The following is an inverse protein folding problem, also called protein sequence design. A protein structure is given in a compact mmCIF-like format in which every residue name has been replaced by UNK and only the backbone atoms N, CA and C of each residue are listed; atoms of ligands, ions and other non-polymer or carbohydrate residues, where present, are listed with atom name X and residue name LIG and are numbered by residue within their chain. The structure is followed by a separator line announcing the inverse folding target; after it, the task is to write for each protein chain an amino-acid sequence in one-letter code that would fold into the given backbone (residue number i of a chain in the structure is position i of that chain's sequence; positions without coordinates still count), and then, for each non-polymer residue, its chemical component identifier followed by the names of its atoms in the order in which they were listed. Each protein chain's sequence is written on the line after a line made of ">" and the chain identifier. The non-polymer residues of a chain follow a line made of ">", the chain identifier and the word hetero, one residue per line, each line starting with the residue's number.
data_IF_507739484950
#
_entry.id   IF_507739484950
#
_cell.length_a   1.000
_cell.length_b   1.000
_cell.length_c   1.000
_cell.angle_alpha   90.00
_cell.angle_beta   90.00
_cell.angle_gamma   90.00
#
_symmetry.space_group_name_H-M   'P 1'
#
loop_
_entity.id
_entity.type
_entity.pdbx_description
1 polymer ?
#
# COMPACT_ATOMS: atom_id res chain seq x y z
N UNK A 1 32.06 18.72 71.21
CA UNK A 1 31.37 19.29 69.98
C UNK A 1 32.31 18.17 68.62
N UNK A 2 33.72 18.32 68.69
CA UNK A 2 34.17 17.32 67.55
C UNK A 2 33.88 15.92 67.47
N UNK A 3 33.27 15.41 68.55
CA UNK A 3 33.32 14.09 68.85
C UNK A 3 31.67 13.56 68.10
N UNK A 4 30.59 14.35 68.60
CA UNK A 4 29.26 13.86 67.83
C UNK A 4 29.21 14.70 66.25
N UNK A 5 30.33 15.54 65.72
CA UNK A 5 30.12 15.80 64.47
C UNK A 5 30.84 14.82 63.78
N UNK A 6 31.84 13.91 63.99
CA UNK A 6 32.23 12.72 62.85
C UNK A 6 31.25 11.75 63.09
N UNK A 7 30.52 11.54 63.86
CA UNK A 7 29.16 10.53 63.67
C UNK A 7 27.73 11.31 62.95
N UNK A 8 28.01 11.81 62.66
CA UNK A 8 26.86 12.48 61.67
C UNK A 8 27.43 12.40 60.27
N UNK A 9 28.63 13.06 60.13
CA UNK A 9 29.39 12.67 58.93
C UNK A 9 29.40 10.90 58.50
N UNK A 10 29.85 10.75 59.52
CA UNK A 10 29.76 8.98 59.12
C UNK A 10 28.50 8.61 58.97
N UNK A 11 27.25 9.26 59.83
CA UNK A 11 25.90 8.46 59.20
C UNK A 11 25.18 9.11 57.41
N UNK A 12 25.73 10.70 57.76
CA UNK A 12 25.84 10.82 56.02
C UNK A 12 26.35 9.90 55.21
N UNK A 13 27.45 9.55 55.01
CA UNK A 13 28.31 8.69 54.39
C UNK A 13 27.73 7.09 53.86
N UNK A 14 27.24 6.82 55.19
CA UNK A 14 26.56 5.60 54.23
C UNK A 14 24.83 5.82 53.85
N UNK A 15 24.14 6.78 54.36
CA UNK A 15 22.97 6.89 53.53
C UNK A 15 23.21 7.39 51.82
N UNK A 16 24.27 7.80 51.71
CA UNK A 16 24.62 7.89 50.37
C UNK A 16 25.12 7.21 49.55
N UNK A 17 25.60 5.96 50.48
CA UNK A 17 25.90 4.61 49.95
C UNK A 17 25.07 3.58 49.60
N UNK A 18 23.76 3.95 50.05
CA UNK A 18 22.92 2.84 50.40
C UNK A 18 21.97 3.76 49.02
N UNK A 19 21.92 5.36 49.37
CA UNK A 19 20.71 6.24 48.30
C UNK A 19 21.02 5.26 46.89
N UNK A 20 22.33 5.43 46.68
CA UNK A 20 23.06 5.42 44.89
C UNK A 20 22.96 3.71 44.49
N UNK A 21 22.14 2.99 45.14
CA UNK A 21 21.65 1.35 44.91
C UNK A 21 20.12 1.32 44.46
N UNK A 22 19.45 3.32 44.26
CA UNK A 22 17.81 3.08 43.30
C UNK A 22 18.10 2.98 42.00
N UNK A 23 18.04 2.14 41.60
CA UNK A 23 17.93 1.61 39.99
C UNK A 23 16.54 2.46 39.33
N UNK A 24 16.10 3.89 38.95
CA UNK A 24 15.61 4.46 38.62
C UNK A 24 14.99 4.01 36.89
N UNK A 25 13.87 3.21 36.64
CA UNK A 25 14.19 3.23 35.26
C UNK A 25 13.49 4.23 34.99
N UNK A 26 14.80 4.80 33.81
CA UNK A 26 14.54 6.12 32.50
C UNK A 26 13.34 5.80 31.41
N UNK A 27 12.29 6.40 32.06
CA UNK A 27 11.03 6.38 30.78
C UNK A 27 11.68 7.42 30.35
N UNK A 28 12.58 6.66 28.89
CA UNK A 28 12.77 7.61 28.00
C UNK A 28 11.56 7.74 26.76
N UNK A 29 10.55 8.82 26.13
CA UNK A 29 9.84 9.22 25.23
C UNK A 29 10.58 9.01 24.11
N UNK A 30 10.40 7.78 23.29
CA UNK A 30 11.03 7.72 21.90
C UNK A 30 10.19 8.38 20.96
N UNK A 31 10.35 9.75 20.42
CA UNK A 31 9.79 9.92 19.07
C UNK A 31 9.42 8.85 17.92
N UNK A 32 8.61 8.39 16.66
CA UNK A 32 8.32 8.28 16.34
C UNK A 32 8.68 8.53 15.01
N UNK A 33 10.04 8.94 13.80
CA UNK A 33 9.90 9.69 12.70
C UNK A 33 9.07 8.97 11.68
N UNK A 34 7.80 9.57 11.26
CA UNK A 34 6.87 9.38 10.08
C UNK A 34 6.78 10.16 9.49
N UNK A 35 7.14 9.85 8.03
CA UNK A 35 7.40 10.56 6.40
C UNK A 35 5.65 9.81 5.70
N UNK A 36 5.04 11.04 6.01
CA UNK A 36 3.64 11.05 5.37
C UNK A 36 3.91 11.19 3.84
N UNK A 37 3.73 10.55 2.94
CA UNK A 37 2.95 10.82 0.95
C UNK A 37 4.78 10.67 0.80
N UNK A 38 6.01 10.30 1.35
CA UNK A 38 7.07 10.04 0.77
C UNK A 38 7.46 9.35 -0.42
N UNK A 39 6.16 8.63 -0.87
CA UNK A 39 6.82 7.97 -2.13
C UNK A 39 5.54 7.86 -2.52
N UNK A 40 5.74 7.83 -3.70
CA UNK A 40 4.49 7.61 -5.25
C UNK A 40 4.33 6.06 -5.25
N UNK A 41 3.17 5.52 -4.90
CA UNK A 41 3.22 4.05 -5.73
C UNK A 41 2.00 4.09 -6.54
N UNK A 42 2.14 3.23 -7.72
CA UNK A 42 1.23 2.86 -9.52
C UNK A 42 1.31 1.84 -8.60
N UNK A 43 -0.30 1.66 -9.46
CA UNK A 43 -1.15 -0.05 -9.68
C UNK A 43 -1.62 0.09 -10.94
N UNK A 44 -0.60 -1.09 -11.98
CA UNK A 44 -1.60 -1.18 -13.31
C UNK A 44 -1.29 0.09 -13.93
N UNK A 45 -0.25 1.51 -13.99
CA UNK A 45 -0.13 2.77 -14.00
C UNK A 45 -1.36 3.61 -13.49
N UNK A 46 -1.79 3.31 -12.56
CA UNK A 46 -2.92 4.26 -11.52
C UNK A 46 -2.22 4.39 -10.40
N UNK A 47 -2.47 5.60 -9.86
CA UNK A 47 -1.79 6.37 -8.91
C UNK A 47 -2.64 5.76 -7.63
N UNK A 48 -2.01 5.39 -6.82
CA UNK A 48 -2.45 4.68 -5.20
C UNK A 48 -2.59 6.53 -4.48
N UNK A 49 -3.94 6.74 -4.58
CA UNK A 49 -4.20 7.79 -3.73
C UNK A 49 -4.65 7.54 -2.49
N UNK A 50 -4.00 6.82 -1.77
CA UNK A 50 -3.68 6.73 -0.35
C UNK A 50 -2.80 7.11 0.86
N UNK A 51 -3.12 7.18 2.28
CA UNK A 51 -1.80 7.67 3.03
C UNK A 51 -0.87 6.64 3.37
N UNK A 52 0.17 6.90 2.37
CA UNK A 52 1.42 6.31 2.37
C UNK A 52 2.27 6.88 3.32
N UNK A 53 2.89 5.40 4.59
CA UNK A 53 3.66 6.36 5.39
C UNK A 53 5.05 5.37 4.65
N UNK A 54 6.02 6.25 5.01
CA UNK A 54 7.92 5.91 5.35
C UNK A 54 7.89 5.55 6.76
N UNK A 55 8.61 4.49 7.33
CA UNK A 55 8.76 4.26 8.98
C UNK A 55 10.15 3.54 8.71
N UNK A 56 11.02 4.37 9.53
CA UNK A 56 12.35 3.64 9.14
C UNK A 56 13.04 3.06 7.95
N UNK A 57 12.52 3.86 7.10
CA UNK A 57 13.13 2.93 5.88
C UNK A 57 12.34 2.31 4.80
N UNK A 58 11.19 1.91 5.67
CA UNK A 58 10.03 1.07 4.67
C UNK A 58 9.26 1.62 4.35
N UNK A 59 8.36 1.80 3.39
CA UNK A 59 7.51 2.38 2.94
C UNK A 59 6.19 1.34 3.03
N UNK A 60 5.03 1.51 3.95
CA UNK A 60 3.80 1.19 4.61
C UNK A 60 2.70 1.63 3.22
N UNK A 61 1.80 0.68 2.21
CA UNK A 61 0.70 1.44 2.17
C UNK A 61 -0.28 0.76 2.63
N UNK A 62 -1.77 1.28 2.93
CA UNK A 62 -2.89 0.67 3.66
C UNK A 62 -3.28 -0.71 2.66
N UNK A 63 -3.55 -1.46 3.18
CA UNK A 63 -3.80 -3.00 2.78
C UNK A 63 -5.09 -3.02 1.99
N UNK A 64 -6.45 -2.48 2.44
CA UNK A 64 -7.40 -2.55 1.88
C UNK A 64 -7.26 -1.65 0.25
N UNK A 65 -7.13 -0.52 0.53
CA UNK A 65 -6.44 0.05 -1.02
C UNK A 65 -5.60 -0.38 -1.81
N UNK A 66 -4.74 -0.86 -1.24
CA UNK A 66 -3.74 -1.46 -2.15
C UNK A 66 -4.55 -2.87 -2.97
N UNK A 67 -5.04 -3.46 -1.98
CA UNK A 67 -6.22 -4.91 -2.76
C UNK A 67 -7.00 -4.55 -3.46
N UNK A 68 -7.69 -3.14 -3.31
CA UNK A 68 -9.40 -2.97 -4.24
C UNK A 68 -8.17 -2.41 -5.75
N UNK A 69 -7.26 -1.53 -5.38
CA UNK A 69 -6.54 -1.14 -6.43
C UNK A 69 -6.15 -2.67 -7.55
N UNK A 70 -5.98 -3.93 -6.99
CA UNK A 70 -5.19 -4.91 -7.39
C UNK A 70 -6.52 -5.85 -7.60
N UNK A 71 -7.81 -5.22 -7.59
CA UNK A 71 -8.70 -6.03 -8.27
C UNK A 71 -9.30 -7.03 -7.22
N UNK A 72 -8.86 -6.91 -5.71
CA UNK A 72 -9.20 -7.89 -4.95
C UNK A 72 -9.79 -7.58 -3.64
N UNK A 73 -10.55 -8.71 -3.43
CA UNK A 73 -11.97 -7.90 -2.26
C UNK A 73 -10.79 -8.06 -0.91
N UNK A 74 -11.12 -7.80 0.34
CA UNK A 74 -10.66 -7.54 1.89
C UNK A 74 -11.63 -7.37 2.69
N UNK A 75 -11.75 -8.81 3.69
CA UNK A 75 -12.14 -8.92 4.62
C UNK A 75 -11.56 -8.54 6.08
N UNK A 76 -12.15 -8.17 7.06
CA UNK A 76 -11.96 -7.96 8.32
C UNK A 76 -12.72 -8.57 9.09
N UNK A 77 -12.42 -9.80 10.13
CA UNK A 77 -12.84 -10.42 10.84
C UNK A 77 -12.48 -10.11 12.12
N UNK A 78 -13.28 -9.20 12.48
CA UNK A 78 -12.97 -8.39 14.18
C UNK A 78 -12.81 -9.28 15.37
N UNK A 79 -13.14 -10.51 15.56
CA UNK A 79 -13.01 -11.50 16.49
C UNK A 79 -11.95 -12.39 16.24
N UNK A 80 -11.14 -12.49 15.49
CA UNK A 80 -9.61 -12.77 15.29
C UNK A 80 -8.67 -11.86 14.98
N UNK A 81 -9.42 -10.55 14.46
CA UNK A 81 -8.22 -9.32 14.23
C UNK A 81 -8.00 -10.15 13.15
N UNK A 82 -8.18 -10.25 11.71
CA UNK A 82 -7.32 -10.81 10.37
C UNK A 82 -8.37 -10.63 9.53
N UNK A 83 -7.37 -9.80 8.68
CA UNK A 83 -7.25 -9.57 7.42
C UNK A 83 -7.09 -10.67 6.17
N UNK A 84 -8.46 -10.90 5.49
CA UNK A 84 -8.76 -11.62 4.81
C UNK A 84 -8.43 -11.65 3.38
N UNK A 85 -7.57 -11.11 2.05
CA UNK A 85 -7.60 -11.03 0.95
C UNK A 85 -8.11 -11.79 -0.03
N UNK A 86 -9.16 -11.92 -0.88
CA UNK A 86 -9.78 -12.91 -1.37
C UNK A 86 -9.68 -12.04 -3.52
N UNK A 87 -9.33 -13.31 -3.84
CA UNK A 87 -9.92 -13.19 -5.35
C UNK A 87 -11.24 -12.45 -5.41
N UNK A 88 -11.89 -11.36 -5.82
CA UNK A 88 -13.22 -10.82 -6.41
C UNK A 88 -13.15 -12.24 -7.20
N UNK A 89 -14.74 -12.68 -6.63
CA UNK A 89 -15.48 -13.48 -7.39
C UNK A 89 -15.88 -13.26 -9.06
N UNK A 90 -15.47 -14.12 -9.79
CA UNK A 90 -15.61 -14.18 -10.98
C UNK A 90 -17.44 -13.82 -11.23
N UNK A 91 -17.80 -12.40 -10.97
CA UNK A 91 -19.28 -12.55 -11.58
C UNK A 91 -19.25 -12.47 -13.26
N UNK A 92 -20.25 -13.37 -13.35
CA UNK A 92 -21.15 -13.73 -14.77
C UNK A 92 -20.71 -12.50 -16.06
N UNK A 93 -21.49 -10.95 -14.97
CA UNK A 93 -21.21 -10.00 -15.75
C UNK A 93 -19.74 -9.62 -15.85
N UNK A 94 -19.37 -9.79 -15.29
CA UNK A 94 -18.11 -9.14 -15.58
C UNK A 94 -17.17 -10.11 -16.61
N UNK A 95 -17.65 -11.71 -16.60
CA UNK A 95 -17.23 -11.86 -17.67
C UNK A 95 -17.88 -12.10 -19.59
N UNK A 96 -19.33 -11.65 -19.13
CA UNK A 96 -20.05 -11.27 -20.43
C UNK A 96 -19.62 -9.74 -20.84
N UNK A 97 -19.12 -9.16 -20.06
CA UNK A 97 -18.38 -7.31 -20.22
C UNK A 97 -17.40 -8.00 -20.62
N UNK A 98 -16.24 -8.81 -20.63
CA UNK A 98 -15.07 -9.08 -21.14
C UNK A 98 -14.80 -9.78 -22.23
N UNK A 99 -15.93 -10.42 -22.42
CA UNK A 99 -16.33 -11.00 -23.65
C UNK A 99 -16.86 -10.27 -24.66
N UNK A 100 -18.19 -9.28 -24.41
CA UNK A 100 -18.21 -8.43 -24.90
C UNK A 100 -17.43 -7.08 -25.84
N UNK A 101 -16.90 -6.76 -25.05
CA UNK A 101 -15.63 -5.58 -25.22
C UNK A 101 -14.48 -6.60 -26.45
N UNK A 102 -14.40 -7.68 -26.06
CA UNK A 102 -13.53 -8.84 -27.11
C UNK A 102 -13.87 -8.91 -28.54
N UNK A 103 -15.23 -9.24 -28.41
CA UNK A 103 -16.41 -9.14 -29.72
C UNK A 103 -16.16 -8.03 -30.16
N UNK A 104 -16.56 -7.09 -29.47
CA UNK A 104 -16.89 -5.98 -30.14
C UNK A 104 -15.55 -5.22 -30.92
N UNK A 105 -14.32 -5.32 -30.54
CA UNK A 105 -13.14 -5.24 -30.95
C UNK A 105 -12.93 -6.24 -31.89
N UNK A 106 -13.25 -7.38 -32.05
CA UNK A 106 -13.16 -8.47 -33.58
C UNK A 106 -13.82 -7.77 -34.33
N UNK A 107 -14.97 -7.67 -34.08
CA UNK A 107 -16.40 -7.00 -35.42
C UNK A 107 -15.08 -5.71 -36.00
N UNK A 108 -14.71 -5.13 -35.12
CA UNK A 108 -14.12 -3.72 -35.89
C UNK A 108 -13.21 -4.12 -36.94
N UNK A 109 -12.52 -5.31 -36.11
CA UNK A 109 -11.09 -5.52 -37.03
C UNK A 109 -11.49 -6.02 -38.50
N UNK A 110 -12.72 -6.78 -38.26
CA UNK A 110 -13.20 -7.29 -39.42
C UNK A 110 -14.08 -6.62 -40.05
N UNK A 111 -14.70 -5.39 -39.86
CA UNK A 111 -15.19 -4.83 -40.70
C UNK A 111 -15.02 -3.90 -41.20
N UNK A 112 -13.15 -3.29 -40.49
CA UNK A 112 -12.47 -2.30 -41.02
C UNK A 112 -11.52 -3.31 -42.77
N UNK A 113 -11.17 -4.34 -42.20
CA UNK A 113 -10.91 -4.86 -43.02
C UNK A 113 -11.36 -5.42 -44.50
N UNK A 114 -13.11 -5.52 -43.99
CA UNK A 114 -13.59 -5.76 -45.16
C UNK A 114 -13.97 -4.45 -45.91
N UNK A 115 -14.21 -3.34 -45.70
CA UNK A 115 -14.24 -2.34 -45.65
C UNK A 115 -13.07 -1.65 -46.84
N UNK A 116 -11.79 -2.16 -46.38
CA UNK A 116 -10.45 -1.87 -46.88
C UNK A 116 -10.39 -3.08 -48.48
N UNK A 117 -10.61 -3.79 -47.88
CA UNK A 117 -10.63 -4.76 -49.36
C UNK A 117 -11.76 -4.11 -50.55
N UNK A 118 -12.83 -3.72 -50.00
CA UNK A 118 -14.09 -3.41 -51.30
C UNK A 118 -13.01 -2.54 -51.67
N UNK A 119 -12.97 -1.13 -51.16
CA UNK A 119 -11.57 0.15 -51.11
C UNK A 119 -10.87 -0.37 -52.37
N UNK A 120 -10.27 -1.18 -51.85
CA UNK A 120 -9.01 -1.24 -52.92
C UNK A 120 -9.60 -2.37 -54.42
N UNK A 121 -10.33 -3.39 -54.26
CA UNK A 121 -10.84 -4.21 -55.30
C UNK A 121 -12.01 -2.64 -55.97
N UNK A 122 -12.31 -1.77 -55.87
CA UNK A 122 -12.87 -1.03 -56.50
C UNK A 122 -11.89 0.05 -57.41
N UNK A 123 -10.84 0.97 -56.19
CA UNK A 123 -9.49 1.18 -57.10
C UNK A 123 -9.27 0.35 -58.12
N UNK A 124 -8.73 -1.01 -58.43
CA UNK A 124 -8.47 -1.58 -59.27
C UNK A 124 -9.46 -2.04 -60.24
N UNK A 125 -10.58 -2.00 -60.02
CA UNK A 125 -11.65 -1.70 -61.44
C UNK A 125 -11.16 -0.74 -61.89
N UNK A 126 -11.05 0.14 -61.18
CA UNK A 126 -11.50 1.68 -61.77
C UNK A 126 -9.91 2.09 -63.03
N UNK A 127 -9.13 1.05 -62.32
CA UNK A 127 -7.30 1.17 -63.43
C UNK A 127 -7.80 0.21 -64.62
N UNK A 128 -8.76 -0.71 -64.29
CA UNK A 128 -8.88 -1.25 -65.33
C UNK A 128 -9.88 -1.32 -66.87
N UNK A 129 -10.74 -0.05 -66.71
CA UNK A 129 -11.60 0.49 -67.11
C UNK A 129 -10.62 1.82 -67.64
N UNK A 130 -10.14 2.61 -67.24
CA UNK A 130 -9.07 3.94 -68.02
C UNK A 130 -8.41 3.15 -68.85
#
# INVERSE_FOLDING_TARGET
>A
MKKTFKGFVMGFLSAVIIGASFSFAQISWQSIYVAFNAANVEVNGNKLESDIITYQGTTYAPVKELSEALGKQVEWDEQTSTVTVKNSPVSIDNLFSDMSDFIQTMLGVIVGGLITYIVIVKRAIKKLKA
#
